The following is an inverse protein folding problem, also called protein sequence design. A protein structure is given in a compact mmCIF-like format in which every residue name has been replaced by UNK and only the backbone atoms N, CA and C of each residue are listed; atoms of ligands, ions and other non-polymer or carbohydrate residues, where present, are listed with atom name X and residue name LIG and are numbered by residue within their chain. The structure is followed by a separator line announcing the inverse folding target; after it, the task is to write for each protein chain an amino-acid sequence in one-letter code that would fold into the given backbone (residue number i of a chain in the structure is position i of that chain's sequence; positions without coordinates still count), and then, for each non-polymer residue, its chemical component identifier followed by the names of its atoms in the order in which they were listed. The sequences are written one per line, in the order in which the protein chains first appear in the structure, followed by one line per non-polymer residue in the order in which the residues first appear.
data_IF_134469742279
#
_entry.id   IF_134469742279
#
_cell.length_a   1.000
_cell.length_b   1.000
_cell.length_c   1.000
_cell.angle_alpha   90.00
_cell.angle_beta   90.00
_cell.angle_gamma   90.00
#
_symmetry.space_group_name_H-M   'P 1'
#
loop_
_entity.id
_entity.type
_entity.pdbx_description
1 polymer ?
#
# COMPACT_ATOMS: atom_id res chain seq x y z
N UNK A 1 -38.20 16.75 14.56
CA UNK A 1 -38.66 17.42 13.78
C UNK A 1 -37.55 18.23 12.59
N UNK A 2 -36.52 18.50 12.82
CA UNK A 2 -35.44 18.99 12.19
C UNK A 2 -35.06 17.47 10.75
N UNK A 3 -34.97 16.46 11.69
CA UNK A 3 -34.90 15.35 10.50
C UNK A 3 -36.15 14.82 9.32
N UNK A 4 -36.95 15.22 9.99
CA UNK A 4 -38.34 14.86 8.91
C UNK A 4 -38.46 16.00 8.56
N UNK A 5 -38.11 17.71 8.51
CA UNK A 5 -38.14 18.73 7.55
C UNK A 5 -36.54 18.08 6.78
N UNK A 6 -35.57 17.31 6.85
CA UNK A 6 -34.69 17.18 5.84
C UNK A 6 -35.01 15.90 4.94
N UNK A 7 -36.11 14.87 5.77
CA UNK A 7 -36.56 13.71 4.93
C UNK A 7 -38.12 14.42 3.94
N UNK A 8 -38.05 15.22 3.93
CA UNK A 8 -39.62 16.09 3.48
C UNK A 8 -39.04 16.77 2.57
N UNK A 9 -37.42 17.70 2.43
CA UNK A 9 -36.88 18.22 1.38
C UNK A 9 -36.27 17.01 0.29
N UNK A 10 -36.26 15.81 0.36
CA UNK A 10 -35.85 14.80 -0.26
C UNK A 10 -34.38 14.64 -0.55
N UNK A 11 -33.53 15.45 -0.27
CA UNK A 11 -32.36 15.53 -0.65
C UNK A 11 -31.47 16.29 0.79
N UNK A 12 -29.85 16.03 0.91
CA UNK A 12 -28.78 16.64 1.36
C UNK A 12 -28.63 18.02 0.83
N UNK A 13 -29.32 19.20 1.50
CA UNK A 13 -28.66 20.18 0.66
C UNK A 13 -27.37 20.83 1.20
N UNK A 14 -26.65 20.33 0.29
CA UNK A 14 -25.02 20.09 0.69
C UNK A 14 -24.31 20.76 -0.32
N UNK A 15 -23.09 21.67 -0.79
CA UNK A 15 -22.60 21.17 -1.55
C UNK A 15 -21.14 21.28 -1.24
N UNK A 16 -20.51 20.39 -1.95
CA UNK A 16 -18.94 19.94 -1.90
C UNK A 16 -18.23 20.11 -2.80
N UNK A 17 -17.27 20.69 -2.38
CA UNK A 17 -16.44 21.55 -3.13
C UNK A 17 -14.51 20.67 -3.35
N UNK A 18 -14.04 20.11 -3.89
CA UNK A 18 -12.93 19.50 -3.43
C UNK A 18 -11.51 19.80 -4.72
N UNK A 19 -10.72 19.55 -4.14
CA UNK A 19 -9.26 19.64 -4.98
C UNK A 19 -9.14 18.21 -6.06
N UNK A 20 -8.50 18.70 -7.16
CA UNK A 20 -8.69 17.30 -7.96
C UNK A 20 -7.65 16.07 -7.25
N UNK A 21 -8.11 14.88 -7.06
CA UNK A 21 -7.57 13.80 -6.43
C UNK A 21 -5.87 13.86 -7.32
N UNK A 22 -5.12 13.31 -6.24
CA UNK A 22 -3.87 13.32 -6.83
C UNK A 22 -2.64 14.31 -6.57
N UNK A 23 -2.90 15.34 -6.40
CA UNK A 23 -2.62 16.80 -6.13
C UNK A 23 -1.90 16.80 -4.81
N UNK A 24 -0.23 16.77 -4.60
CA UNK A 24 0.51 17.49 -3.71
C UNK A 24 -0.04 18.98 -3.24
N UNK A 25 -0.66 18.72 -1.80
CA UNK A 25 -0.55 20.20 -1.36
C UNK A 25 -0.06 20.57 -0.41
N UNK A 26 0.19 21.96 -0.27
CA UNK A 26 0.74 22.87 1.40
C UNK A 26 -0.06 22.35 2.13
N UNK A 27 0.69 22.28 3.11
CA UNK A 27 0.04 22.54 4.71
C UNK A 27 -1.25 23.45 5.07
N UNK A 28 -1.98 23.73 5.45
CA UNK A 28 -3.00 24.44 6.02
C UNK A 28 -4.05 24.75 4.76
N UNK A 29 -3.77 23.84 3.25
CA UNK A 29 -4.44 24.30 2.21
C UNK A 29 -5.74 23.32 2.57
N UNK A 30 -6.95 23.79 2.87
CA UNK A 30 -8.16 22.77 2.55
C UNK A 30 -8.15 21.70 1.43
N UNK A 31 -8.57 20.62 1.69
CA UNK A 31 -8.63 19.19 0.44
C UNK A 31 -9.87 19.23 -0.24
N UNK A 32 -11.25 19.52 1.30
CA UNK A 32 -12.32 19.79 0.68
C UNK A 32 -12.75 20.91 1.56
N UNK A 33 -13.85 21.51 0.80
CA UNK A 33 -14.99 22.29 1.95
C UNK A 33 -16.23 21.87 1.71
N UNK A 34 -17.26 21.77 2.25
CA UNK A 34 -18.49 21.54 2.49
C UNK A 34 -19.92 22.62 3.10
N UNK A 35 -20.35 23.09 2.42
CA UNK A 35 -21.56 24.14 3.00
C UNK A 35 -22.67 23.38 2.78
N UNK A 36 -23.84 24.39 3.95
CA UNK A 36 -25.55 23.98 3.11
C UNK A 36 -26.07 25.04 2.77
N UNK A 37 -27.16 24.67 1.67
CA UNK A 37 -27.53 25.40 0.48
C UNK A 37 -28.88 25.84 0.38
N UNK A 38 -29.47 25.17 1.74
CA UNK A 38 -30.54 25.81 2.30
C UNK A 38 -30.83 26.15 3.55
N UNK A 39 -31.51 27.89 3.69
CA UNK A 39 -31.73 28.00 5.31
C UNK A 39 -32.07 27.44 6.06
N UNK A 40 -31.89 27.10 7.47
CA UNK A 40 -32.26 25.98 8.26
C UNK A 40 -31.31 25.00 8.69
N UNK A 41 -30.84 23.98 8.19
CA UNK A 41 -30.31 22.83 7.09
C UNK A 41 -28.53 23.09 7.95
N UNK A 42 -28.12 24.34 8.57
CA UNK A 42 -26.35 24.57 8.58
C UNK A 42 -26.37 23.29 9.69
N UNK A 43 -26.90 23.03 10.67
CA UNK A 43 -26.89 21.74 11.67
C UNK A 43 -26.15 20.34 10.88
N UNK A 44 -26.83 20.26 9.70
CA UNK A 44 -26.23 19.41 8.91
C UNK A 44 -24.92 19.44 8.49
N UNK A 45 -23.92 20.35 8.64
CA UNK A 45 -22.73 20.29 8.01
C UNK A 45 -22.12 19.65 9.24
N UNK A 46 -22.50 19.72 10.74
CA UNK A 46 -21.60 18.87 11.97
C UNK A 46 -22.14 17.78 11.75
N UNK A 47 -22.99 17.03 11.48
CA UNK A 47 -23.64 15.85 11.71
C UNK A 47 -22.80 15.51 10.30
N UNK A 48 -22.10 15.84 9.11
CA UNK A 48 -21.69 15.16 8.00
C UNK A 48 -19.75 15.71 8.31
N UNK A 49 -19.65 16.44 9.18
CA UNK A 49 -18.15 17.01 9.26
C UNK A 49 -17.55 15.45 9.66
N UNK A 50 -18.10 14.82 11.23
CA UNK A 50 -17.52 13.81 11.72
C UNK A 50 -17.60 12.18 10.88
N UNK A 51 -18.58 12.18 10.00
CA UNK A 51 -18.91 11.46 8.70
C UNK A 51 -17.58 11.39 7.66
N UNK A 52 -17.85 12.47 7.29
CA UNK A 52 -17.04 12.61 5.90
C UNK A 52 -15.36 12.63 6.72
N UNK A 53 -15.37 13.03 7.43
CA UNK A 53 -13.52 12.90 8.18
C UNK A 53 -13.04 11.66 8.23
N UNK A 54 -14.18 10.99 8.61
CA UNK A 54 -13.79 9.46 8.98
C UNK A 54 -13.48 8.81 7.66
N UNK A 55 -14.29 8.89 6.97
CA UNK A 55 -13.87 8.21 5.18
C UNK A 55 -12.94 8.83 4.39
N UNK A 56 -12.55 10.17 4.75
CA UNK A 56 -12.10 10.91 3.91
C UNK A 56 -10.27 11.31 3.88
N UNK A 57 -10.24 10.85 5.42
CA UNK A 57 -8.53 11.18 5.74
C UNK A 57 -7.65 9.92 5.16
N UNK A 58 -8.36 8.40 5.36
CA UNK A 58 -7.34 7.18 5.39
C UNK A 58 -6.51 7.60 3.48
N UNK A 59 -7.60 7.18 2.92
CA UNK A 59 -6.90 7.36 1.21
C UNK A 59 -5.80 8.31 0.67
N UNK A 60 -5.79 9.94 1.52
CA UNK A 60 -5.09 10.71 0.99
C UNK A 60 -3.61 10.38 1.82
N UNK A 61 -3.74 9.81 3.38
CA UNK A 61 -3.01 9.79 4.32
C UNK A 61 -1.85 8.80 3.54
N UNK A 62 -2.44 7.60 3.01
CA UNK A 62 -2.22 6.40 2.57
C UNK A 62 -0.94 6.78 1.21
N UNK A 63 -1.48 7.76 0.20
CA UNK A 63 -1.21 8.63 -0.92
C UNK A 63 -0.06 9.02 -0.41
N UNK A 64 -0.13 10.32 0.40
CA UNK A 64 0.71 10.77 0.97
C UNK A 64 1.90 10.26 1.25
N UNK A 65 2.25 8.69 2.26
CA UNK A 65 2.66 8.74 2.93
C UNK A 65 3.52 7.30 1.53
N UNK A 66 2.47 6.36 0.52
CA UNK A 66 2.83 6.09 -0.20
C UNK A 66 4.23 7.13 -1.45
N UNK A 67 3.57 8.06 -1.45
CA UNK A 67 4.29 8.77 -2.89
C UNK A 67 6.42 9.02 -2.09
N UNK A 68 6.27 9.79 -0.75
CA UNK A 68 7.41 10.00 0.45
C UNK A 68 8.15 8.60 0.27
N UNK A 69 7.76 7.26 -0.06
CA UNK A 69 8.15 6.57 -0.50
C UNK A 69 8.59 6.06 -1.47
N UNK A 70 7.85 6.61 -2.79
CA UNK A 70 8.66 6.23 -4.05
C UNK A 70 9.76 7.54 -4.57
N UNK A 71 9.45 9.08 -3.86
CA UNK A 71 10.26 10.11 -3.84
C UNK A 71 12.08 9.00 -3.22
N UNK A 72 11.53 8.57 -2.54
CA UNK A 72 12.94 7.50 -1.68
C UNK A 72 13.33 6.49 -2.55
N UNK A 73 12.95 5.50 -2.67
CA UNK A 73 12.77 4.57 -3.91
C UNK A 73 13.50 5.44 -4.97
N UNK A 74 13.02 6.04 -6.03
CA UNK A 74 13.79 6.68 -6.78
C UNK A 74 14.90 7.61 -6.77
N UNK A 75 15.21 7.45 -5.83
CA UNK A 75 16.09 8.94 -5.35
C UNK A 75 17.25 7.57 -5.35
N UNK A 76 17.40 6.52 -4.62
CA UNK A 76 18.33 5.25 -4.15
C UNK A 76 18.56 4.71 -5.80
N UNK A 77 17.12 4.03 -6.00
CA UNK A 77 17.05 3.41 -7.56
C UNK A 77 18.69 4.33 -8.44
N UNK A 78 18.10 5.32 -8.62
CA UNK A 78 18.89 6.22 -9.76
C UNK A 78 20.11 6.45 -9.09
N UNK A 79 20.76 6.21 -8.13
CA UNK A 79 21.44 6.31 -7.50
C UNK A 79 22.89 4.88 -7.81
N UNK A 80 22.16 3.67 -7.77
CA UNK A 80 22.42 2.38 -7.35
C UNK A 80 22.77 1.64 -8.10
N UNK A 81 21.38 1.11 -9.21
CA UNK A 81 20.55 0.90 -10.54
C UNK A 81 19.76 1.46 -11.29
N UNK A 82 20.20 2.24 -12.11
CA UNK A 82 19.30 3.46 -12.77
C UNK A 82 18.54 2.81 -13.89
N UNK A 83 19.09 1.31 -14.60
CA UNK A 83 18.65 0.48 -15.43
C UNK A 83 17.37 -0.34 -14.99
N UNK A 84 17.18 -0.85 -13.64
CA UNK A 84 16.42 -1.06 -13.30
C UNK A 84 15.27 0.10 -12.55
N UNK A 85 14.87 1.21 -13.28
CA UNK A 85 14.01 1.59 -12.99
C UNK A 85 12.44 1.49 -12.67
N UNK A 86 12.34 0.79 -13.91
CA UNK A 86 10.95 0.13 -13.88
C UNK A 86 10.46 -0.93 -12.90
N UNK A 87 11.43 -0.80 -11.75
CA UNK A 87 11.12 -1.56 -10.77
C UNK A 87 10.31 -0.88 -9.60
N UNK A 88 10.57 0.21 -9.75
CA UNK A 88 10.42 1.36 -8.54
C UNK A 88 8.35 1.02 -8.44
N UNK A 89 7.89 0.75 -9.00
CA UNK A 89 6.59 0.51 -8.98
C UNK A 89 5.95 -0.82 -8.07
N UNK A 90 7.58 -1.68 -7.84
CA UNK A 90 7.20 -2.56 -7.10
C UNK A 90 7.79 -2.76 -5.68
N UNK A 91 8.67 -1.83 -5.66
CA UNK A 91 9.51 -1.50 -4.07
C UNK A 91 8.86 -1.70 -2.95
N UNK A 92 7.43 -1.06 -2.58
CA UNK A 92 6.98 -1.42 -1.51
C UNK A 92 5.74 -2.19 -1.83
N UNK A 93 5.05 -2.43 -0.70
CA UNK A 93 3.84 -3.62 -1.09
C UNK A 93 2.56 -3.44 0.06
N UNK A 94 1.95 -3.12 -0.42
CA UNK A 94 0.42 -2.95 1.06
C UNK A 94 -0.14 -4.58 1.05
N UNK A 95 0.24 -4.72 2.99
CA UNK A 95 -0.08 -5.77 3.70
C UNK A 95 -1.09 -5.49 4.57
N UNK A 96 -1.89 -3.84 4.37
CA UNK A 96 -2.30 -3.18 5.17
C UNK A 96 -3.89 -3.64 5.45
N UNK A 97 -4.72 -4.95 4.49
CA UNK A 97 -6.16 -5.18 4.57
C UNK A 97 -5.79 -5.67 5.79
N UNK A 98 -4.76 -7.08 6.50
CA UNK A 98 -5.46 -7.85 7.37
C UNK A 98 -5.40 -7.47 9.00
N UNK A 99 -5.25 -5.82 8.65
CA UNK A 99 -5.32 -4.44 9.88
C UNK A 99 -6.54 -3.32 10.06
N UNK A 100 -7.18 -3.91 9.16
CA UNK A 100 -7.57 -2.49 8.40
C UNK A 100 -9.14 -3.62 8.46
N UNK A 101 -10.52 -2.79 8.72
CA UNK A 101 -12.00 -2.43 8.39
C UNK A 101 -11.94 -2.49 6.96
N UNK A 102 -13.08 -3.06 6.10
CA UNK A 102 -13.16 -3.53 4.74
C UNK A 102 -13.16 -2.09 3.91
N UNK A 103 -14.00 -1.00 4.70
CA UNK A 103 -13.83 0.38 4.16
C UNK A 103 -12.80 1.41 4.08
N UNK A 104 -11.96 0.72 5.13
CA UNK A 104 -10.43 1.27 5.76
C UNK A 104 -9.01 0.57 4.76
N UNK A 105 -9.57 -0.67 4.15
CA UNK A 105 -8.53 -1.41 3.72
C UNK A 105 -8.90 -1.34 1.70
N UNK A 106 -10.32 -0.77 1.59
CA UNK A 106 -10.26 0.02 -0.01
C UNK A 106 -9.51 0.97 0.11
N UNK A 107 -9.91 2.37 1.35
CA UNK A 107 -8.95 3.73 1.14
C UNK A 107 -7.39 3.60 1.09
N UNK A 108 -6.86 2.69 2.18
CA UNK A 108 -5.62 2.68 2.16
C UNK A 108 -4.92 1.89 0.64
N UNK A 109 -5.78 1.06 0.19
CA UNK A 109 -5.12 0.18 -0.78
C UNK A 109 -5.32 0.99 -1.87
N UNK A 110 -5.76 2.04 -2.34
CA UNK A 110 -6.32 3.10 -3.54
C UNK A 110 -5.46 3.91 -3.31
N UNK A 111 -5.16 4.52 -2.19
CA UNK A 111 -4.09 5.26 -1.77
C UNK A 111 -2.65 4.98 -2.07
N UNK A 112 -2.25 3.38 -1.70
CA UNK A 112 -1.40 3.24 -2.00
C UNK A 112 -0.91 2.64 -3.69
N UNK A 113 -1.95 1.93 -4.28
CA UNK A 113 -1.67 1.88 -5.73
C UNK A 113 -1.61 3.41 -6.46
N UNK A 114 -1.88 4.13 -6.20
CA UNK A 114 -1.32 5.55 -7.15
C UNK A 114 0.23 5.60 -6.93
N UNK A 115 1.21 4.80 -6.37
CA UNK A 115 2.37 5.04 -6.39
C UNK A 115 3.31 3.74 -7.05
N UNK A 116 2.25 2.81 -6.12
CA UNK A 116 3.05 1.29 -6.46
C UNK A 116 1.86 0.36 -6.34
N UNK A 117 2.46 -0.88 -7.38
CA UNK A 117 1.62 -1.51 -7.50
C UNK A 117 1.53 -3.50 -7.00
N UNK A 118 2.85 -3.08 -5.83
CA UNK A 118 3.17 -4.22 -4.91
C UNK A 118 1.70 -3.82 -3.98
N UNK A 119 0.87 -5.68 -4.25
CA UNK A 119 -0.17 -5.37 -3.11
C UNK A 119 -0.84 -6.44 -3.00
N UNK A 120 -1.45 -7.52 -1.70
CA UNK A 120 -2.09 -8.32 -1.41
C UNK A 120 -3.81 -7.23 -0.70
N UNK A 121 -3.84 -6.33 -1.06
CA UNK A 121 -5.00 -5.84 -0.43
C UNK A 121 -6.37 -6.10 -1.80
N UNK A 122 -6.65 -7.21 -1.72
CA UNK A 122 -7.89 -7.60 -2.64
C UNK A 122 -8.79 -6.85 -3.50
N UNK A 123 -9.25 -6.04 -2.38
CA UNK A 123 -10.38 -5.01 -2.63
C UNK A 123 -10.09 -3.76 -3.47
N UNK A 124 -8.77 -3.51 -3.45
CA UNK A 124 -8.55 -2.58 -4.64
C UNK A 124 -9.16 -3.03 -5.63
N UNK A 125 -8.75 -4.15 -6.55
CA UNK A 125 -8.84 -4.42 -7.59
C UNK A 125 -10.89 -3.92 -8.17
N UNK A 126 -11.84 -4.78 -7.66
CA UNK A 126 -13.10 -4.15 -8.02
C UNK A 126 -13.64 -2.99 -7.24
N UNK A 127 -12.45 -2.07 -6.67
CA UNK A 127 -12.56 -0.33 -6.48
C UNK A 127 -12.09 0.12 -7.26
N UNK A 128 -11.10 -0.18 -7.88
CA UNK A 128 -10.27 0.97 -8.54
C UNK A 128 -11.27 0.60 -10.41
N UNK A 129 -11.36 -0.56 -10.22
CA UNK A 129 -12.42 -0.37 -11.55
C UNK A 129 -13.91 0.32 -11.53
N UNK A 130 -14.01 0.60 -10.00
CA UNK A 130 -15.66 1.05 -10.09
C UNK A 130 -15.89 2.56 -9.50
N UNK A 131 -14.51 2.45 -9.03
CA UNK A 131 -14.18 4.30 -9.02
C UNK A 131 -13.93 5.08 -9.83
N UNK A 132 -12.19 4.38 -10.49
CA UNK A 132 -12.05 5.16 -11.66
C UNK A 132 -11.34 4.66 -13.27
N UNK A 133 -12.27 3.14 -13.35
CA UNK A 133 -12.85 2.98 -14.28
C UNK A 133 -11.47 2.40 -15.00
N UNK A 134 -11.22 1.27 -14.23
CA UNK A 134 -9.13 0.90 -14.37
C UNK A 134 -9.54 -0.24 -15.59
N UNK A 135 -9.32 -0.17 -16.37
CA UNK A 135 -9.69 -1.45 -17.79
C UNK A 135 -9.23 -2.70 -16.94
N UNK A 136 -10.11 -3.45 -17.65
CA UNK A 136 -10.28 -5.00 -16.76
C UNK A 136 -8.59 -5.62 -16.56
N UNK A 137 -7.97 -5.47 -18.22
CA UNK A 137 -6.54 -6.08 -18.92
C UNK A 137 -5.55 -5.16 -18.03
N UNK A 138 -6.03 -4.63 -17.52
CA UNK A 138 -4.86 -3.48 -16.84
C UNK A 138 -4.67 -4.22 -15.41
N UNK A 139 -3.11 -4.29 -14.95
CA UNK A 139 -2.92 -4.79 -13.91
C UNK A 139 -2.84 -3.17 -12.62
N UNK A 140 -3.79 -3.57 -11.94
CA UNK A 140 -3.75 -2.39 -10.97
C UNK A 140 -2.98 -2.73 -9.78
N UNK A 141 -2.68 -3.86 -8.87
CA UNK A 141 -1.94 -4.45 -8.29
C UNK A 141 -1.99 -5.74 -8.69
N UNK A 142 -0.20 -6.27 -7.78
CA UNK A 142 0.07 -7.25 -7.89
C UNK A 142 1.07 -8.24 -6.42
N UNK A 143 0.56 -9.68 -6.67
CA UNK A 143 1.86 -9.85 -5.73
C UNK A 143 2.77 -10.78 -6.33
N UNK A 144 3.57 -11.50 -5.25
CA UNK A 144 4.90 -12.41 -5.81
C UNK A 144 5.08 -13.27 -4.86
N UNK A 145 5.75 -14.68 -4.96
CA UNK A 145 5.82 -15.31 -3.98
C UNK A 145 6.55 -14.51 -3.00
N UNK A 146 6.30 -15.02 -1.37
CA UNK A 146 6.67 -14.11 -0.55
C UNK A 146 7.03 -14.99 1.10
N UNK A 147 7.92 -14.92 1.63
CA UNK A 147 8.01 -15.71 2.73
C UNK A 147 7.21 -15.20 3.94
N UNK A 148 6.80 -15.54 5.01
CA UNK A 148 5.53 -14.82 6.11
C UNK A 148 6.31 -14.79 7.46
N UNK A 149 6.07 -14.25 8.33
CA UNK A 149 6.76 -14.10 9.95
C UNK A 149 7.04 -15.14 10.64
N UNK A 150 5.74 -15.49 10.32
CA UNK A 150 5.18 -16.50 11.53
C UNK A 150 6.16 -18.08 11.29
N UNK A 151 6.10 -18.47 9.33
CA UNK A 151 6.71 -19.41 9.33
C UNK A 151 7.83 -19.31 8.82
N UNK A 152 8.65 -17.86 8.81
CA UNK A 152 10.20 -17.84 9.26
C UNK A 152 10.70 -18.24 10.28
N UNK A 153 10.28 -17.23 11.66
CA UNK A 153 10.32 -17.78 12.92
C UNK A 153 10.27 -19.19 13.13
N UNK A 154 9.46 -20.04 12.55
CA UNK A 154 9.33 -21.24 12.63
C UNK A 154 10.74 -21.79 12.14
N UNK A 155 10.55 -21.56 11.26
CA UNK A 155 12.14 -22.24 10.56
C UNK A 155 13.37 -22.00 11.14
N UNK A 156 13.30 -20.70 11.36
CA UNK A 156 15.07 -20.49 12.63
C UNK A 156 14.96 -21.05 13.51
N UNK A 157 14.05 -21.29 14.54
CA UNK A 157 14.13 -21.86 15.54
C UNK A 157 14.47 -23.53 15.66
N UNK A 158 13.90 -24.22 14.24
CA UNK A 158 14.34 -25.29 13.93
C UNK A 158 15.63 -25.94 13.39
N UNK A 159 15.99 -24.79 12.19
CA UNK A 159 16.60 -25.46 11.63
C UNK A 159 18.26 -23.96 11.38
N UNK A 160 17.73 -23.33 12.12
CA UNK A 160 18.80 -21.47 11.63
C UNK A 160 18.13 -20.91 11.23
N UNK A 161 18.88 -19.71 10.73
CA UNK A 161 18.88 -18.71 9.79
C UNK A 161 19.42 -19.05 8.32
N UNK A 162 20.59 -19.07 8.31
CA UNK A 162 21.13 -19.58 7.55
C UNK A 162 20.65 -20.60 6.50
N UNK A 163 20.07 -21.71 7.14
CA UNK A 163 19.58 -23.05 6.33
C UNK A 163 17.76 -22.44 5.88
N UNK A 164 17.34 -21.82 6.92
CA UNK A 164 15.87 -21.18 6.27
C UNK A 164 16.63 -20.55 4.90
N UNK A 165 17.73 -19.93 4.59
CA UNK A 165 17.66 -18.85 3.31
C UNK A 165 17.97 -19.72 2.36
N UNK A 166 18.96 -21.49 2.45
CA UNK A 166 18.99 -21.64 1.66
C UNK A 166 17.95 -23.13 0.92
N UNK A 167 17.36 -23.46 2.15
CA UNK A 167 16.00 -24.37 1.79
C UNK A 167 14.67 -23.33 1.11
N UNK A 168 14.88 -21.57 1.17
CA UNK A 168 13.65 -21.10 0.42
C UNK A 168 14.36 -20.92 -0.94
N UNK A 169 15.83 -20.37 -1.17
CA UNK A 169 16.22 -20.18 -2.44
C UNK A 169 16.05 -21.76 -3.18
N UNK A 170 16.44 -22.80 -2.51
CA UNK A 170 16.50 -24.21 -3.23
C UNK A 170 14.71 -24.37 -3.63
N UNK A 171 14.07 -24.20 -2.95
CA UNK A 171 12.56 -24.53 -3.80
C UNK A 171 11.85 -23.68 -4.17
N UNK A 172 12.45 -22.17 -4.17
CA UNK A 172 11.95 -21.12 -5.30
C UNK A 172 12.88 -20.52 -6.17
N UNK A 173 13.55 -21.69 -6.87
CA UNK A 173 14.60 -21.32 -7.73
C UNK A 173 14.59 -19.85 -8.80
N UNK A 174 13.35 -20.10 -9.26
CA UNK A 174 12.67 -19.45 -10.47
C UNK A 174 11.42 -18.41 -9.76
N UNK A 175 12.24 -17.27 -10.88
CA UNK A 175 10.49 -15.56 -10.38
C UNK A 175 11.07 -15.02 -9.32
N UNK A 176 10.04 -14.36 -9.21
CA UNK A 176 10.53 -13.22 -7.88
C UNK A 176 10.18 -13.91 -6.84
N UNK A 177 11.15 -13.98 -5.72
CA UNK A 177 10.93 -14.36 -4.04
C UNK A 177 11.64 -13.31 -3.47
N UNK A 178 10.18 -13.03 -2.79
CA UNK A 178 9.80 -11.88 -1.73
C UNK A 178 10.24 -12.41 -0.23
N UNK A 179 11.96 -12.34 0.13
CA UNK A 179 12.20 -12.96 1.97
C UNK A 179 12.23 -12.22 2.70
N UNK A 180 11.47 -12.51 3.57
CA UNK A 180 11.62 -11.59 5.23
C UNK A 180 12.94 -11.54 5.82
N UNK A 181 13.58 -10.32 5.98
CA UNK A 181 14.65 -10.64 6.83
C UNK A 181 14.99 -9.99 8.24
N UNK A 182 13.70 -9.31 8.58
CA UNK A 182 13.85 -8.58 9.58
C UNK A 182 13.64 -9.59 11.18
N UNK A 183 13.22 -10.79 10.55
CA UNK A 183 12.57 -11.81 11.88
C UNK A 183 13.27 -11.56 13.51
N UNK A 184 14.80 -11.04 13.13
CA UNK A 184 15.91 -11.01 13.99
C UNK A 184 16.83 -9.99 14.31
N UNK A 185 17.33 -10.04 12.77
CA UNK A 185 17.90 -8.85 12.73
C UNK A 185 18.13 -8.64 10.71
N UNK A 186 18.16 -7.53 10.00
CA UNK A 186 18.35 -7.22 8.53
C UNK A 186 19.66 -7.21 8.53
N UNK A 187 19.79 -6.48 9.82
CA UNK A 187 22.07 -6.88 9.08
C UNK A 187 22.91 -8.23 9.55
N UNK A 188 21.96 -9.15 10.21
CA UNK A 188 22.51 -10.80 10.10
C UNK A 188 22.15 -11.15 8.72
N UNK A 189 20.76 -10.81 8.38
CA UNK A 189 20.54 -11.70 7.03
C UNK A 189 21.42 -11.15 5.98
N UNK A 190 21.87 -9.59 6.02
CA UNK A 190 22.55 -9.53 4.67
C UNK A 190 23.85 -10.07 4.56
N UNK A 191 24.10 -10.31 5.93
CA UNK A 191 25.81 -10.77 6.09
C UNK A 191 25.83 -12.47 5.86
N UNK A 192 24.74 -13.09 5.76
CA UNK A 192 24.44 -14.23 5.28
C UNK A 192 24.43 -14.53 3.56
N UNK A 193 23.85 -13.04 3.32
CA UNK A 193 23.93 -13.52 1.65
C UNK A 193 25.56 -12.55 1.33
N UNK A 194 26.29 -12.89 2.05
CA UNK A 194 27.85 -12.89 1.30
C UNK A 194 28.35 -14.63 2.08
N UNK A 195 27.52 -15.06 2.55
CA UNK A 195 27.74 -16.70 2.52
C UNK A 195 28.01 -17.41 0.94
N UNK A 196 29.75 -18.12 0.66
CA UNK A 196 29.38 -18.56 -0.57
C UNK A 196 28.32 -19.40 -1.56
N UNK A 197 28.02 -20.39 -0.56
CA UNK A 197 26.79 -21.55 -0.67
C UNK A 197 25.52 -20.53 -1.06
N UNK A 198 25.10 -19.41 -0.49
CA UNK A 198 23.89 -18.52 -0.26
C UNK A 198 24.16 -17.04 -1.57
N UNK A 199 25.43 -16.98 -1.78
CA UNK A 199 25.80 -16.23 -3.31
C UNK A 199 25.26 -16.77 -4.43
N UNK A 200 25.69 -17.87 -4.34
CA UNK A 200 25.81 -18.80 -5.55
C UNK A 200 23.82 -19.60 -5.92
N UNK A 201 23.58 -19.30 -4.84
CA UNK A 201 21.91 -19.95 -5.36
C UNK A 201 21.41 -18.32 -5.26
N UNK A 202 21.73 -16.93 -5.16
CA UNK A 202 21.38 -15.80 -5.65
C UNK A 202 21.71 -15.69 -6.82
N UNK A 203 22.88 -15.81 -7.56
CA UNK A 203 23.39 -15.50 -8.74
C UNK A 203 23.27 -16.19 -9.84
N UNK A 204 23.00 -17.59 -9.19
CA UNK A 204 22.10 -18.63 -10.09
C UNK A 204 20.77 -18.91 -10.75
N UNK A 205 19.85 -18.35 -9.58
CA UNK A 205 18.34 -18.00 -9.69
C UNK A 205 18.26 -17.82 -11.13
N UNK A 206 17.10 -17.97 -11.50
CA UNK A 206 15.90 -17.51 -12.70
C UNK A 206 15.05 -16.61 -12.32
N UNK A 207 15.74 -15.41 -11.61
CA UNK A 207 14.51 -14.37 -11.32
C UNK A 207 15.72 -13.39 -9.92
N UNK A 208 14.38 -12.42 -9.49
CA UNK A 208 15.10 -11.85 -8.08
C UNK A 208 14.75 -11.88 -6.99
N UNK A 209 15.80 -12.76 -5.87
CA UNK A 209 15.66 -12.04 -4.76
C UNK A 209 15.24 -10.88 -4.04
N UNK A 210 14.00 -10.63 -3.62
CA UNK A 210 13.74 -8.99 -2.60
C UNK A 210 14.04 -9.62 -1.29
N UNK A 211 14.74 -8.69 -0.85
CA UNK A 211 15.29 -8.94 0.74
C UNK A 211 14.23 -7.89 1.46
N UNK A 212 13.34 -8.33 2.38
CA UNK A 212 11.98 -7.48 2.61
C UNK A 212 12.45 -7.04 3.56
N UNK A 213 12.53 -6.08 4.71
CA UNK A 213 12.23 -5.23 5.47
C UNK A 213 10.76 -5.16 5.67
N UNK A 214 10.19 -5.44 7.04
CA UNK A 214 8.65 -5.38 7.22
C UNK A 214 8.14 -4.21 8.58
#
# INVERSE_FOLDING_TARGET
EHFEELWDLGYLPIEIQSLPEGIETNPNIPHMTFINTVDGFAWLTLYLETFISSLAWKAPTSATIALQYKKKCHEYVMKTDPDNAWLIPWLCHDFSARGLDPYSQIASGLGHATCFLGSDTLPVIPSARFFYNEPQDQVCIGSVNASEHSVSTTKIFTVGERQMIIDWLTRIPEGIFSMVCDTFSTWQFIEYLKDPEIKDLVINRKGKLVVRPD
#
